data_IF_148777382570
#
_entry.id   IF_148777382570
#
_cell.length_a   1.000
_cell.length_b   1.000
_cell.length_c   1.000
_cell.angle_alpha   90.00
_cell.angle_beta   90.00
_cell.angle_gamma   90.00
#
_symmetry.space_group_name_H-M   'P 1'
#
loop_
_entity.id
_entity.type
_entity.pdbx_description
1 polymer ?
#
# COMPACT_ATOMS: atom_id res chain seq x y z
N UNK A 1 3.91 23.22 5.42
CA UNK A 1 3.45 23.55 6.27
C UNK A 1 2.26 24.55 6.82
N UNK A 2 1.07 24.38 7.09
CA UNK A 2 -0.15 25.39 7.20
C UNK A 2 0.26 26.98 7.86
N UNK A 3 0.16 27.97 7.85
CA UNK A 3 -0.02 29.46 8.47
C UNK A 3 -1.38 29.92 7.82
N UNK A 4 -2.15 29.87 9.36
CA UNK A 4 -3.65 30.56 9.57
C UNK A 4 -2.78 32.23 9.11
N UNK A 5 -3.54 33.02 8.67
CA UNK A 5 -3.71 34.48 7.56
C UNK A 5 -5.34 35.19 8.59
N UNK A 6 -4.48 36.39 8.47
CA UNK A 6 -5.41 37.21 9.40
C UNK A 6 -6.52 37.36 8.63
N UNK A 7 -7.01 37.20 7.40
CA UNK A 7 -8.02 37.01 6.58
C UNK A 7 -8.54 35.86 6.83
N UNK A 8 -8.41 34.74 7.50
CA UNK A 8 -8.87 33.68 7.52
C UNK A 8 -8.71 32.71 6.97
N UNK A 9 -7.55 32.78 5.74
CA UNK A 9 -7.02 32.14 4.91
C UNK A 9 -6.41 31.56 5.90
N UNK A 10 -5.70 30.22 4.51
CA UNK A 10 -4.74 28.98 5.67
C UNK A 10 -3.15 28.73 3.72
N UNK A 11 -2.37 29.56 4.29
CA UNK A 11 -0.99 29.76 3.96
C UNK A 11 -0.37 27.96 3.65
N UNK A 12 -0.33 27.41 2.65
CA UNK A 12 0.18 25.99 2.50
C UNK A 12 1.93 26.81 2.25
N UNK A 13 2.47 26.10 2.68
CA UNK A 13 3.93 26.09 2.45
C UNK A 13 4.95 25.48 2.39
N UNK A 14 5.21 25.07 1.32
CA UNK A 14 6.39 24.03 1.17
C UNK A 14 7.62 24.09 2.06
N UNK A 15 7.98 23.38 2.61
CA UNK A 15 9.28 23.00 3.75
C UNK A 15 10.46 22.27 3.49
N UNK A 16 9.95 21.31 2.25
CA UNK A 16 11.36 20.41 1.93
C UNK A 16 11.08 19.69 0.69
N UNK A 17 12.05 19.74 -0.01
CA UNK A 17 12.17 18.80 -1.51
C UNK A 17 13.27 17.79 -1.29
N UNK A 18 12.47 16.72 -1.49
CA UNK A 18 13.17 15.61 -1.90
C UNK A 18 13.46 15.31 -3.39
N UNK A 19 14.70 15.68 -3.99
CA UNK A 19 15.08 14.96 -5.02
C UNK A 19 15.76 13.91 -5.54
N UNK A 20 14.93 13.03 -5.12
CA UNK A 20 14.97 11.44 -5.32
C UNK A 20 13.81 10.86 -4.93
N UNK A 21 13.92 9.39 -5.66
CA UNK A 21 12.90 8.57 -5.81
C UNK A 21 13.09 8.10 -4.21
N UNK A 22 11.54 8.53 -4.02
CA UNK A 22 11.58 8.81 -2.28
C UNK A 22 10.28 7.05 -2.12
N UNK A 23 10.08 6.90 -0.97
CA UNK A 23 9.23 5.90 -0.36
C UNK A 23 7.65 6.02 -0.95
N UNK A 24 7.31 7.03 -1.58
CA UNK A 24 6.41 7.21 -1.76
C UNK A 24 6.30 7.52 -3.58
N UNK A 25 6.98 7.69 -3.92
CA UNK A 25 7.70 7.68 -5.68
C UNK A 25 7.19 5.98 -6.01
N UNK A 26 7.79 5.03 -5.25
CA UNK A 26 7.47 3.48 -5.90
C UNK A 26 5.83 3.22 -5.39
N UNK A 27 5.14 3.35 -4.69
CA UNK A 27 3.94 3.11 -4.32
C UNK A 27 3.04 3.50 -5.24
N UNK A 28 3.01 5.04 -5.64
CA UNK A 28 2.77 5.65 -6.87
C UNK A 28 2.88 5.21 -7.89
N UNK A 29 4.14 4.47 -8.58
CA UNK A 29 4.17 4.52 -9.54
C UNK A 29 3.69 2.86 -9.66
N UNK A 30 3.57 2.05 -8.63
CA UNK A 30 3.03 0.47 -8.39
C UNK A 30 1.61 0.97 -8.93
N UNK A 31 0.49 1.88 -8.25
CA UNK A 31 -0.51 1.97 -8.59
C UNK A 31 -1.00 2.40 -10.20
N UNK A 32 -0.20 3.61 -10.34
CA UNK A 32 0.24 3.79 -12.01
C UNK A 32 0.45 2.72 -12.93
N UNK A 33 0.98 1.84 -12.82
CA UNK A 33 1.53 1.15 -13.93
C UNK A 33 0.48 -0.46 -13.59
N UNK A 34 0.32 -0.95 -12.77
CA UNK A 34 -0.80 -1.98 -12.44
C UNK A 34 -2.44 -1.48 -12.83
N UNK A 35 -2.25 -0.66 -12.92
CA UNK A 35 -3.99 0.24 -13.06
C UNK A 35 -3.51 0.83 -14.84
N UNK A 36 -2.95 1.09 -15.50
CA UNK A 36 -2.40 2.06 -16.79
C UNK A 36 -3.09 3.26 -16.47
N UNK A 37 -3.12 4.20 -14.73
CA UNK A 37 -4.08 4.83 -14.38
C UNK A 37 -3.18 6.22 -14.72
N UNK A 38 -3.63 7.40 -13.91
CA UNK A 38 -3.33 8.61 -13.81
C UNK A 38 -3.72 9.70 -12.88
N UNK A 39 -3.25 10.21 -12.55
CA UNK A 39 -3.64 11.51 -11.48
C UNK A 39 -4.56 12.64 -11.87
N UNK A 40 -5.64 12.96 -11.94
CA UNK A 40 -6.51 14.09 -12.88
C UNK A 40 -6.43 15.23 -11.78
N UNK A 41 -4.95 16.16 -12.15
CA UNK A 41 -5.15 17.55 -11.27
C UNK A 41 -6.32 18.22 -11.04
N UNK A 42 -7.07 18.56 -12.26
CA UNK A 42 -8.46 18.99 -11.93
C UNK A 42 -9.55 19.01 -10.73
N UNK A 43 -9.56 17.33 -10.73
CA UNK A 43 -10.58 16.77 -9.96
C UNK A 43 -9.84 16.17 -8.38
N UNK A 44 -8.21 15.97 -8.37
CA UNK A 44 -7.82 15.71 -7.22
C UNK A 44 -7.54 14.16 -7.02
N UNK A 45 -8.46 13.65 -7.80
CA UNK A 45 -7.93 12.14 -7.72
C UNK A 45 -6.92 11.60 -8.91
N UNK A 46 -7.50 9.96 -8.25
CA UNK A 46 -6.46 9.02 -9.18
C UNK A 46 -7.89 8.17 -9.75
N UNK A 47 -7.71 8.20 -11.36
CA UNK A 47 -8.24 7.25 -12.20
C UNK A 47 -7.35 6.50 -13.20
N UNK A 48 -7.99 5.15 -13.19
CA UNK A 48 -7.73 4.01 -13.61
C UNK A 48 -7.88 4.17 -15.44
N UNK A 49 -7.17 3.60 -16.05
CA UNK A 49 -7.62 3.73 -17.22
C UNK A 49 -8.96 3.35 -17.73
N UNK A 50 -9.75 2.70 -17.04
CA UNK A 50 -10.92 2.43 -17.35
C UNK A 50 -12.53 3.39 -16.89
N UNK A 51 -11.65 4.32 -16.23
CA UNK A 51 -11.69 5.58 -15.75
C UNK A 51 -12.54 5.74 -14.05
N UNK A 52 -12.12 4.67 -13.33
CA UNK A 52 -12.97 4.04 -12.15
C UNK A 52 -11.45 5.28 -10.99
N UNK A 53 -12.18 6.01 -10.59
CA UNK A 53 -11.14 6.65 -9.00
C UNK A 53 -10.68 5.40 -8.18
N UNK A 54 -9.71 5.16 -8.05
CA UNK A 54 -9.06 4.37 -7.09
C UNK A 54 -8.29 5.19 -5.81
N UNK A 55 -7.96 4.96 -4.66
CA UNK A 55 -7.43 5.51 -3.70
C UNK A 55 -6.38 4.67 -3.05
N UNK A 56 -5.16 4.16 -2.49
CA UNK A 56 -4.52 3.27 -1.87
C UNK A 56 -3.93 3.91 -0.38
N UNK A 57 -3.44 2.86 -0.11
CA UNK A 57 -2.62 2.68 1.17
C UNK A 57 -1.20 1.95 0.86
N UNK A 58 -0.18 2.97 1.48
CA UNK A 58 1.35 1.55 1.12
C UNK A 58 2.25 1.99 2.03
N UNK A 59 2.94 1.51 2.71
CA UNK A 59 3.83 1.06 3.21
C UNK A 59 5.01 0.08 3.09
N UNK A 60 6.23 0.26 3.40
CA UNK A 60 7.81 0.04 2.73
C UNK A 60 8.55 -0.51 4.47
N UNK A 61 7.13 -0.30 5.58
CA UNK A 61 8.02 -0.81 6.70
C UNK A 61 7.49 -1.32 7.67
N UNK A 62 6.17 -2.48 6.92
CA UNK A 62 5.43 -3.16 7.65
C UNK A 62 6.52 -4.72 7.85
N UNK A 63 7.33 -4.60 9.59
CA UNK A 63 7.78 -5.62 9.82
C UNK A 63 7.30 -6.15 11.35
N UNK A 64 8.06 -6.94 11.41
CA UNK A 64 7.70 -8.18 13.00
C UNK A 64 8.62 -9.17 12.80
N UNK A 65 9.54 -9.12 13.76
CA UNK A 65 10.48 -10.27 13.93
C UNK A 65 9.26 -11.87 13.82
N UNK A 66 8.31 -11.47 14.02
CA UNK A 66 7.30 -13.07 13.98
C UNK A 66 6.96 -13.28 12.98
N UNK A 67 7.34 -12.94 11.61
CA UNK A 67 7.42 -13.12 10.00
C UNK A 67 8.35 -13.40 9.68
N UNK A 68 9.73 -13.75 10.32
CA UNK A 68 10.96 -14.52 10.04
C UNK A 68 10.73 -15.61 9.83
N UNK A 69 11.06 -16.54 8.75
CA UNK A 69 10.85 -18.00 8.18
C UNK A 69 9.31 -18.26 7.72
N UNK A 70 8.46 -17.07 7.03
CA UNK A 70 7.83 -17.03 6.33
C UNK A 70 8.07 -16.94 4.78
N UNK A 71 7.61 -18.14 3.98
CA UNK A 71 8.08 -18.06 2.39
C UNK A 71 7.20 -16.96 1.72
N UNK A 72 7.95 -16.30 0.82
CA UNK A 72 7.12 -15.39 -0.03
C UNK A 72 5.79 -15.85 -0.47
N UNK A 73 6.44 -17.17 -1.30
CA UNK A 73 5.18 -17.83 -2.13
C UNK A 73 4.16 -18.27 -0.93
N UNK A 74 4.38 -18.76 0.12
CA UNK A 74 2.74 -19.25 0.78
C UNK A 74 2.31 -17.54 1.18
N UNK A 75 3.04 -16.42 1.50
CA UNK A 75 2.47 -15.61 1.50
C UNK A 75 1.33 -15.11 -0.01
N UNK A 76 1.91 -15.44 -0.39
CA UNK A 76 1.51 -15.01 -2.39
C UNK A 76 0.11 -15.97 -2.18
N UNK A 77 0.18 -17.16 -1.77
CA UNK A 77 -0.91 -18.12 -1.68
C UNK A 77 -1.92 -18.23 -0.76
N UNK A 78 -1.71 -17.76 0.61
CA UNK A 78 -2.19 -17.54 1.49
C UNK A 78 -3.19 -16.16 0.75
N UNK A 79 -2.63 -14.86 0.44
CA UNK A 79 -3.48 -14.11 0.03
C UNK A 79 -4.79 -13.90 -0.99
N UNK A 80 -4.03 -15.31 -1.84
CA UNK A 80 -5.01 -15.61 -2.73
C UNK A 80 -5.99 -16.30 -2.70
N UNK A 81 -5.71 -17.30 -1.68
CA UNK A 81 -6.83 -18.04 -0.73
C UNK A 81 -8.02 -16.77 0.08
N UNK A 82 -7.79 -15.85 0.38
CA UNK A 82 -8.33 -14.72 1.27
C UNK A 82 -9.27 -13.88 -0.13
N UNK A 83 -8.36 -14.31 -0.93
CA UNK A 83 -9.28 -12.81 -1.87
C UNK A 83 -8.51 -11.81 -2.20
N UNK A 84 -7.58 -11.41 -1.48
CA UNK A 84 -6.95 -10.32 -1.29
C UNK A 84 -6.04 -9.81 -2.28
N UNK A 85 -5.59 -10.39 -2.84
CA UNK A 85 -4.84 -10.33 -4.07
C UNK A 85 -4.79 -9.68 -5.16
N UNK A 86 -4.31 -8.75 -5.57
CA UNK A 86 -4.88 -7.66 -6.95
C UNK A 86 -5.69 -8.52 -7.91
N UNK A 87 -6.73 -8.03 -8.09
CA UNK A 87 -7.71 -8.35 -9.23
C UNK A 87 -8.19 -7.36 -10.00
N UNK A 88 -8.96 -8.11 -11.35
CA UNK A 88 -9.14 -7.65 -12.55
C UNK A 88 -10.55 -6.44 -12.33
N UNK A 89 -11.01 -6.55 -10.55
CA UNK A 89 -11.47 -5.13 -10.93
C UNK A 89 -10.34 -3.91 -10.40
N UNK A 90 -9.66 -4.07 -10.12
CA UNK A 90 -7.89 -3.06 -10.14
C UNK A 90 -7.95 -3.15 -8.29
N UNK A 91 -8.63 -3.75 -7.35
CA UNK A 91 -8.37 -3.14 -6.41
C UNK A 91 -7.39 -4.79 -5.77
N UNK A 92 -7.09 -4.62 -4.28
CA UNK A 92 -6.92 -5.90 -3.58
C UNK A 92 -5.30 -5.39 -3.27
N UNK A 93 -4.48 -5.98 -2.70
CA UNK A 93 -2.74 -6.02 -2.45
C UNK A 93 -1.96 -6.42 -3.38
N UNK A 94 -0.80 -5.44 -3.44
CA UNK A 94 0.46 -5.90 -3.86
C UNK A 94 1.57 -5.61 -3.21
N UNK A 95 2.27 -6.35 -2.89
CA UNK A 95 3.36 -6.75 -2.11
C UNK A 95 4.55 -6.04 -2.75
N UNK A 96 5.26 -5.73 -1.85
CA UNK A 96 6.90 -5.12 -2.64
C UNK A 96 7.78 -5.65 -1.47
N UNK A 97 9.37 -5.63 -1.86
CA UNK A 97 10.13 -6.24 -0.67
C UNK A 97 9.67 -8.16 -0.27
N UNK A 98 9.01 -8.57 -0.79
CA UNK A 98 8.80 -9.87 0.00
C UNK A 98 10.01 -10.78 -0.01
N UNK A 99 11.17 -10.53 -0.92
CA UNK A 99 12.03 -11.52 -0.71
C UNK A 99 12.81 -11.07 0.84
N UNK A 100 12.61 -9.84 1.77
CA UNK A 100 13.07 -9.48 2.86
C UNK A 100 12.08 -10.69 4.01
N UNK A 101 11.30 -10.68 3.64
CA UNK A 101 9.69 -11.39 4.30
C UNK A 101 10.61 -12.52 5.30
N UNK A 102 11.58 -13.37 4.91
CA UNK A 102 11.79 -14.54 5.33
C UNK A 102 12.73 -14.39 6.15
N UNK A 103 14.05 -13.52 6.32
CA UNK A 103 15.19 -13.40 6.76
C UNK A 103 15.12 -12.25 7.78
N UNK A 104 14.36 -11.26 7.03
CA UNK A 104 14.23 -9.64 7.64
C UNK A 104 13.09 -9.65 8.67
N UNK A 105 11.94 -10.43 8.50
CA UNK A 105 10.82 -10.45 8.58
C UNK A 105 10.19 -8.62 8.23
N UNK A 106 10.13 -8.15 6.73
CA UNK A 106 10.24 -7.01 6.64
C UNK A 106 9.47 -7.58 5.55
N UNK A 107 8.21 -6.59 4.46
CA UNK A 107 7.77 -6.44 3.42
C UNK A 107 6.89 -5.14 3.10
N UNK A 108 7.03 -4.88 1.90
CA UNK A 108 5.95 -3.31 1.57
C UNK A 108 4.93 -3.78 0.84
N UNK A 109 4.03 -3.10 0.80
CA UNK A 109 2.86 -3.31 0.32
C UNK A 109 1.92 -2.03 0.26
N UNK A 110 1.57 -2.25 -1.31
CA UNK A 110 0.42 -1.31 -1.33
C UNK A 110 -1.36 -2.03 -1.90
N UNK A 111 -2.14 -1.05 -1.05
CA UNK A 111 -3.32 -2.04 -0.41
C UNK A 111 -4.35 -0.67 -1.48
N UNK A 112 -4.93 -1.19 -2.49
CA UNK A 112 -5.50 -0.32 -3.35
C UNK A 112 -7.04 -0.89 -3.47
N UNK A 113 -8.29 0.43 -3.24
CA UNK A 113 -9.55 0.21 -3.34
C UNK A 113 -10.12 1.78 -3.84
N UNK A 114 -11.46 1.72 -3.99
CA UNK A 114 -12.23 2.51 -4.56
C UNK A 114 -12.14 3.49 -2.88
N UNK A 115 -12.41 3.44 -1.73
CA UNK A 115 -11.86 4.68 -0.70
C UNK A 115 -10.27 4.61 -0.20
N UNK A 116 -10.40 5.37 0.58
CA UNK A 116 -9.30 5.14 1.15
C UNK A 116 -9.37 4.19 2.57
N UNK A 117 -10.86 4.48 3.10
CA UNK A 117 -10.86 3.83 4.82
C UNK A 117 -11.25 1.90 3.67
N UNK A 118 -11.75 1.61 2.79
CA UNK A 118 -11.52 0.26 2.39
C UNK A 118 -9.96 -0.15 1.82
N UNK A 119 -8.84 0.65 1.46
CA UNK A 119 -7.82 0.44 1.20
C UNK A 119 -7.29 0.47 2.47
N UNK A 120 -7.15 0.95 3.57
CA UNK A 120 -6.77 1.00 5.19
C UNK A 120 -7.55 -0.17 5.58
N UNK A 121 -9.01 -0.66 5.15
CA UNK A 121 -9.46 -2.11 5.37
C UNK A 121 -8.70 -2.96 4.94
N UNK A 122 -8.26 -3.37 3.98
CA UNK A 122 -7.54 -4.47 2.86
C UNK A 122 -5.88 -4.05 3.65
N UNK A 123 -5.05 -3.29 3.88
CA UNK A 123 -3.49 -3.24 4.56
C UNK A 123 -4.39 -4.01 6.03
N UNK A 124 -5.00 -3.60 6.80
CA UNK A 124 -5.56 -4.66 7.97
C UNK A 124 -5.49 -5.61 8.00
N UNK A 125 -6.98 -6.20 7.00
CA UNK A 125 -6.64 -7.71 6.45
C UNK A 125 -5.70 -8.27 6.26
N UNK A 126 -4.71 -8.01 5.54
CA UNK A 126 -3.08 -8.20 5.22
C UNK A 126 -2.55 -8.71 6.20
N UNK A 127 -2.48 -7.51 7.26
CA UNK A 127 -1.81 -7.70 8.39
C UNK A 127 -1.87 -8.83 9.62
N UNK A 128 -3.37 -9.09 9.77
CA UNK A 128 -4.35 -10.10 10.58
C UNK A 128 -3.99 -11.22 9.91
N UNK A 129 -3.85 -12.01 8.30
CA UNK A 129 -3.17 -12.85 7.84
C UNK A 129 -2.05 -13.44 8.09
N UNK A 130 -0.84 -12.40 7.78
CA UNK A 130 0.26 -12.31 8.20
C UNK A 130 0.47 -12.80 9.46
N UNK A 131 -0.21 -12.45 10.34
CA UNK A 131 -0.34 -12.44 11.85
C UNK A 131 -0.07 -14.25 11.98
N UNK A 132 -1.56 -14.36 11.48
CA UNK A 132 -2.01 -15.75 11.19
C UNK A 132 -1.43 -16.71 10.73
N UNK A 133 -0.83 -16.70 9.87
CA UNK A 133 0.38 -17.67 9.37
C UNK A 133 1.66 -17.42 10.39
N UNK A 134 2.34 -16.13 10.80
CA UNK A 134 3.29 -16.25 11.50
C UNK A 134 2.93 -17.34 12.88
N UNK A 135 2.06 -17.44 13.07
CA UNK A 135 1.59 -17.98 14.47
C UNK A 135 1.41 -19.65 14.19
N UNK A 136 1.00 -19.82 13.49
CA UNK A 136 1.21 -21.01 12.51
C UNK A 136 1.86 -21.85 12.40
N UNK A 137 3.35 -21.09 11.66
CA UNK A 137 4.54 -21.40 11.36
C UNK A 137 5.54 -21.57 13.00
N UNK A 138 4.98 -20.91 14.01
CA UNK A 138 5.61 -21.42 14.90
C UNK A 138 5.27 -22.27 15.58
N UNK A 139 4.54 -23.10 15.27
CA UNK A 139 3.55 -24.52 16.07
C UNK A 139 4.10 -25.00 15.46
N UNK A 140 4.33 -25.16 14.59
CA UNK A 140 4.86 -26.63 13.87
C UNK A 140 6.89 -26.74 13.98
#
# INVERSE_FOLDING_TARGET
LTVPQPDGTISVQAVEINLRQGGTTHPFNTLKFITDGHFDEDLGVFCTAQGLERCYFATDTLSSPRYRGLMPFDVLDEMVLEGLHFRSDETGVVFHLLGCISEFGKLGLTAVAPTVEQALGRYRDAVRILDRMADRHRCG
#
